data_IF_878415477931
#
_entry.id   IF_878415477931
#
_cell.length_a   1.000
_cell.length_b   1.000
_cell.length_c   1.000
_cell.angle_alpha   90.00
_cell.angle_beta   90.00
_cell.angle_gamma   90.00
#
_symmetry.space_group_name_H-M   'P 1'
#
loop_
_entity.id
_entity.type
_entity.pdbx_description
1 polymer ?
#
# COMPACT_ATOMS: atom_id res chain seq x y z
N UNK A 1 -10.53 -1.61 -20.83
CA UNK A 1 -9.47 -0.53 -20.69
C UNK A 1 -9.24 0.57 -21.23
N UNK A 2 -8.82 1.61 -20.50
CA UNK A 2 -8.33 2.72 -21.69
C UNK A 2 -7.24 2.19 -23.01
N UNK A 3 -6.07 1.48 -21.89
CA UNK A 3 -4.80 1.34 -22.36
C UNK A 3 -4.78 0.20 -23.45
N UNK A 4 -5.90 -0.66 -23.41
CA UNK A 4 -6.40 -1.83 -24.36
C UNK A 4 -6.98 -0.95 -25.77
N UNK A 5 -7.80 0.20 -25.34
CA UNK A 5 -7.97 1.02 -26.75
C UNK A 5 -6.81 2.01 -27.16
N UNK A 6 -6.09 2.20 -26.69
CA UNK A 6 -5.03 2.72 -27.18
C UNK A 6 -4.04 2.30 -27.83
N UNK A 7 -3.29 1.03 -27.33
CA UNK A 7 -2.64 0.32 -28.31
C UNK A 7 -3.75 -0.86 -29.48
N UNK A 8 -5.07 -0.86 -29.54
CA UNK A 8 -5.19 -1.26 -30.82
C UNK A 8 -5.24 -0.05 -31.35
N UNK A 9 -5.09 0.93 -31.51
CA UNK A 9 -4.65 2.21 -32.56
C UNK A 9 -3.79 1.66 -33.61
N UNK A 10 -2.62 1.11 -33.06
CA UNK A 10 -1.10 1.13 -33.85
C UNK A 10 -0.52 -0.77 -33.42
N UNK A 11 -1.50 -1.27 -32.86
CA UNK A 11 -1.04 -2.73 -32.85
C UNK A 11 -2.51 -3.70 -33.05
N UNK A 12 -1.79 -4.87 -33.53
CA UNK A 12 -2.86 -5.71 -34.71
C UNK A 12 -3.75 -6.32 -33.53
N UNK A 13 -3.02 -6.84 -32.64
CA UNK A 13 -3.47 -7.94 -31.57
C UNK A 13 -3.14 -7.64 -30.56
N UNK A 14 -4.47 -7.12 -29.48
CA UNK A 14 -4.34 -6.64 -28.03
C UNK A 14 -5.32 -7.88 -27.55
N UNK A 15 -4.85 -8.37 -26.41
CA UNK A 15 -5.74 -9.05 -25.69
C UNK A 15 -5.48 -8.31 -23.95
N UNK A 16 -7.00 -7.86 -23.61
CA UNK A 16 -6.77 -7.68 -22.08
C UNK A 16 -6.67 -8.95 -21.15
N UNK A 17 -5.43 -9.57 -20.49
CA UNK A 17 -5.54 -10.39 -19.67
C UNK A 17 -5.03 -9.96 -18.15
N UNK A 18 -5.88 -10.46 -17.43
CA UNK A 18 -5.85 -9.56 -15.86
C UNK A 18 -4.56 -10.43 -15.32
N UNK A 19 -4.11 -10.02 -14.03
CA UNK A 19 -2.94 -10.95 -13.37
C UNK A 19 -3.60 -11.89 -12.05
N UNK A 20 -2.96 -13.09 -12.93
CA UNK A 20 -3.35 -14.28 -11.74
C UNK A 20 -3.05 -13.75 -10.29
N UNK A 21 -3.66 -14.21 -9.09
CA UNK A 21 -3.36 -13.39 -7.94
C UNK A 21 -3.09 -15.43 -6.99
N UNK A 22 -2.15 -15.40 -6.88
CA UNK A 22 -1.64 -16.32 -6.27
C UNK A 22 -2.54 -16.89 -4.90
N UNK A 23 -2.93 -15.77 -4.00
CA UNK A 23 -3.75 -16.29 -2.82
C UNK A 23 -4.96 -16.95 -3.24
N UNK A 24 -5.26 -16.97 -4.34
CA UNK A 24 -6.67 -17.97 -4.61
C UNK A 24 -6.43 -19.08 -4.57
N UNK A 25 -5.20 -19.56 -4.46
CA UNK A 25 -4.99 -20.95 -4.47
C UNK A 25 -4.37 -21.55 -3.06
N UNK A 26 -4.07 -20.54 -2.26
CA UNK A 26 -3.20 -20.35 -0.71
C UNK A 26 -4.25 -20.44 0.08
N UNK A 27 -5.16 -19.91 -0.05
CA UNK A 27 -6.43 -18.77 0.96
C UNK A 27 -7.86 -19.70 0.41
N UNK A 28 -8.77 -20.34 1.70
CA UNK A 28 -9.88 -21.15 1.33
C UNK A 28 -10.92 -19.93 1.24
N UNK A 29 -11.54 -19.77 0.27
CA UNK A 29 -12.77 -19.04 -0.22
C UNK A 29 -13.92 -18.81 1.10
N UNK A 30 -14.00 -19.93 2.40
CA UNK A 30 -14.69 -19.71 3.85
C UNK A 30 -13.77 -19.30 5.12
N UNK A 31 -12.19 -18.83 4.20
CA UNK A 31 -11.63 -18.53 5.98
C UNK A 31 -11.95 -17.44 6.32
N UNK A 32 -12.30 -17.33 7.86
CA UNK A 32 -12.18 -16.85 8.58
C UNK A 32 -11.17 -16.23 9.33
N UNK A 33 -11.67 -14.28 9.77
CA UNK A 33 -10.38 -13.92 9.85
C UNK A 33 -10.23 -12.92 11.44
N UNK A 34 -9.84 -13.06 12.80
CA UNK A 34 -9.96 -12.20 13.46
C UNK A 34 -9.53 -11.03 13.40
N UNK A 35 -9.63 -9.74 12.76
CA UNK A 35 -9.21 -8.41 12.52
C UNK A 35 -8.58 -7.91 13.48
N UNK A 36 -7.27 -7.09 13.78
CA UNK A 36 -6.61 -6.56 14.81
C UNK A 36 -6.87 -4.69 14.06
N UNK A 37 -6.77 -3.96 15.03
CA UNK A 37 -6.23 -2.43 14.92
C UNK A 37 -5.40 -2.03 13.95
N UNK A 38 -4.98 -2.94 12.62
CA UNK A 38 -4.20 -2.52 12.07
C UNK A 38 -4.24 -2.35 10.64
N UNK A 39 -3.37 -1.21 10.23
CA UNK A 39 -3.66 -0.49 8.71
C UNK A 39 -2.62 -0.27 8.56
N UNK A 40 -2.29 -1.08 6.73
CA UNK A 40 -1.28 -1.51 6.08
C UNK A 40 -1.19 -0.37 4.86
N UNK A 41 -0.10 0.43 4.20
CA UNK A 41 0.25 0.74 3.25
C UNK A 41 1.50 -0.15 2.66
N UNK A 42 1.05 -0.81 1.42
CA UNK A 42 1.98 -1.48 1.00
C UNK A 42 2.20 -1.37 -0.85
N UNK A 43 3.82 -0.72 -0.41
CA UNK A 43 4.31 -0.61 -2.05
C UNK A 43 5.60 0.41 -2.10
N UNK A 44 5.91 0.28 -3.10
CA UNK A 44 7.39 1.02 -3.29
C UNK A 44 6.92 2.44 -2.41
N UNK A 45 8.19 2.86 -2.17
CA UNK A 45 8.30 4.10 -1.63
C UNK A 45 8.89 5.27 -2.85
N UNK A 46 8.13 5.75 -3.77
CA UNK A 46 8.34 6.19 -4.80
C UNK A 46 7.34 7.70 -4.59
N UNK A 47 7.78 8.30 -5.69
CA UNK A 47 6.47 9.85 -5.99
C UNK A 47 5.47 9.16 -6.57
N UNK A 48 5.00 8.24 -7.54
CA UNK A 48 3.85 7.91 -8.20
C UNK A 48 2.83 7.25 -7.21
N UNK A 49 3.61 6.56 -6.13
CA UNK A 49 2.81 5.26 -4.87
C UNK A 49 2.47 6.49 -4.14
N UNK A 50 3.10 7.53 -4.01
CA UNK A 50 3.25 8.87 -3.19
C UNK A 50 2.72 8.60 -1.58
N UNK A 51 3.35 8.02 -0.52
CA UNK A 51 3.13 7.21 0.43
C UNK A 51 3.27 9.05 1.54
N UNK A 52 3.43 9.96 1.41
CA UNK A 52 3.92 11.18 1.69
C UNK A 52 1.71 11.58 2.33
N UNK A 53 1.16 11.13 1.07
CA UNK A 53 -0.50 10.92 1.62
C UNK A 53 -0.87 10.47 2.36
N UNK A 54 -0.62 9.18 2.21
CA UNK A 54 -0.79 7.96 3.70
C UNK A 54 -0.38 8.90 5.40
N UNK A 55 0.79 9.52 5.52
CA UNK A 55 1.35 10.26 6.52
C UNK A 55 0.22 11.25 7.09
N UNK A 56 -0.34 12.01 5.74
CA UNK A 56 -1.27 13.25 6.30
C UNK A 56 -2.04 12.63 6.53
N UNK A 57 -2.97 12.08 5.76
CA UNK A 57 -4.09 11.05 6.47
C UNK A 57 -4.04 10.29 7.90
N UNK A 58 -3.05 9.87 8.39
CA UNK A 58 -3.14 9.47 9.60
C UNK A 58 -3.15 10.78 10.53
N UNK A 59 -2.33 12.12 10.27
CA UNK A 59 -1.84 12.99 10.99
C UNK A 59 -3.52 14.03 11.35
N UNK A 60 -4.64 13.44 10.37
CA UNK A 60 -6.04 14.17 10.25
C UNK A 60 -6.31 13.58 11.12
N UNK A 61 -6.37 11.74 11.22
CA UNK A 61 -7.29 10.94 12.47
C UNK A 61 -7.15 11.61 13.84
N UNK A 62 -8.80 11.37 14.38
CA UNK A 62 -8.92 12.02 15.72
C UNK A 62 -7.82 10.77 16.75
N UNK A 63 -7.32 11.55 17.50
CA UNK A 63 -6.35 11.34 18.68
C UNK A 63 -6.48 9.63 19.02
N UNK A 64 -7.77 9.12 19.30
CA UNK A 64 -8.44 8.39 19.78
C UNK A 64 -7.95 7.13 19.00
N UNK A 65 -8.42 7.16 17.49
CA UNK A 65 -7.94 6.38 16.56
C UNK A 65 -5.95 6.35 16.18
N UNK A 66 -5.48 7.28 16.23
CA UNK A 66 -4.07 7.16 16.10
C UNK A 66 -3.26 6.37 17.56
N UNK A 67 -3.76 6.66 18.48
CA UNK A 67 -3.48 6.02 19.90
C UNK A 67 -4.01 4.60 19.81
N UNK A 68 -5.12 4.36 19.29
CA UNK A 68 -5.60 2.64 18.72
C UNK A 68 -5.17 1.71 18.25
N UNK A 69 -4.85 2.33 16.67
CA UNK A 69 -4.34 1.28 15.55
C UNK A 69 -3.02 2.00 15.51
N UNK A 70 -2.25 0.36 15.09
CA UNK A 70 -1.01 0.38 14.53
C UNK A 70 -0.99 0.71 12.88
N UNK A 71 -0.59 1.79 12.77
CA UNK A 71 0.05 1.86 11.05
C UNK A 71 1.12 0.98 10.50
N UNK A 72 1.35 0.51 8.99
CA UNK A 72 2.54 -0.11 9.11
C UNK A 72 2.74 0.41 7.27
N UNK A 73 3.92 0.64 7.00
CA UNK A 73 4.03 0.67 5.89
C UNK A 73 5.35 -0.60 5.40
N UNK A 74 4.82 -1.41 4.40
CA UNK A 74 5.31 -2.30 4.27
C UNK A 74 5.93 -1.98 2.73
N UNK A 75 7.03 -1.94 2.67
CA UNK A 75 7.90 -1.75 1.32
C UNK A 75 9.20 -0.44 1.48
N UNK A 76 10.05 -0.55 0.32
CA UNK A 76 11.62 0.51 0.45
C UNK A 76 11.18 0.90 -0.72
N UNK A 77 12.24 1.96 -0.77
CA UNK A 77 12.37 3.05 -1.85
C UNK A 77 12.87 4.69 -1.98
N UNK A 78 12.88 4.84 -2.56
CA UNK A 78 13.92 6.29 -2.17
C UNK A 78 13.46 7.38 -1.36
N UNK A 79 12.36 7.38 -0.97
CA UNK A 79 11.71 8.44 -0.36
C UNK A 79 11.73 8.01 1.18
N UNK A 80 12.39 6.90 1.43
CA UNK A 80 11.64 6.33 2.78
C UNK A 80 12.41 6.77 3.97
N UNK A 81 13.89 7.29 3.76
CA UNK A 81 14.07 8.88 4.45
C UNK A 81 13.81 9.71 5.01
N UNK A 82 13.27 10.45 3.51
CA UNK A 82 12.32 11.70 3.95
C UNK A 82 10.70 11.71 4.34
N UNK A 83 10.59 10.10 4.57
CA UNK A 83 8.86 9.87 5.39
C UNK A 83 9.39 8.95 6.63
N UNK A 84 10.43 8.84 7.01
CA UNK A 84 10.60 8.64 8.24
C UNK A 84 10.73 10.48 9.30
N UNK A 85 11.27 11.19 8.16
CA UNK A 85 11.28 12.19 8.97
C UNK A 85 10.34 13.22 9.12
N UNK A 86 9.33 12.89 8.15
CA UNK A 86 8.14 13.24 8.02
C UNK A 86 7.13 12.60 8.98
N UNK A 87 7.20 11.13 9.21
CA UNK A 87 6.26 10.74 10.30
C UNK A 87 6.43 11.69 11.73
N UNK A 88 8.52 11.65 11.85
CA UNK A 88 8.43 12.74 13.08
C UNK A 88 8.24 14.23 13.70
N UNK A 89 8.16 15.23 11.82
CA UNK A 89 7.44 15.97 12.38
C UNK A 89 6.37 16.17 11.99
N UNK A 90 5.40 15.11 12.06
CA UNK A 90 3.98 15.30 12.31
C UNK A 90 3.50 14.46 13.41
N UNK A 91 4.25 14.16 14.04
CA UNK A 91 4.40 13.71 15.58
C UNK A 91 3.31 12.93 15.21
N UNK A 92 3.39 11.68 14.61
CA UNK A 92 2.37 10.41 14.15
C UNK A 92 3.81 9.12 14.54
N UNK A 93 2.99 7.72 14.68
CA UNK A 93 3.53 6.41 14.77
C UNK A 93 3.09 5.71 13.49
N UNK A 94 4.51 5.55 13.11
CA UNK A 94 4.62 4.44 11.61
C UNK A 94 5.38 3.80 11.88
N UNK A 95 4.84 2.50 11.62
CA UNK A 95 6.20 1.56 11.31
C UNK A 95 6.36 0.58 10.01
N UNK A 96 7.61 1.28 9.87
CA UNK A 96 8.60 1.56 8.34
C UNK A 96 9.39 -0.21 8.64
N UNK A 97 8.36 -1.47 7.68
CA UNK A 97 8.66 -2.73 7.62
C UNK A 97 10.38 -2.72 6.88
N UNK A 98 10.21 -1.96 5.60
CA UNK A 98 11.01 -2.26 4.53
C UNK A 98 10.57 -3.52 3.47
N UNK A 99 11.13 -3.89 2.66
CA UNK A 99 10.56 -5.30 2.17
C UNK A 99 10.56 -6.39 2.91
N UNK A 100 9.08 -6.75 2.81
CA UNK A 100 8.65 -7.45 3.44
C UNK A 100 8.24 -9.08 2.29
N UNK A 101 8.82 -10.51 2.70
CA UNK A 101 8.31 -11.46 2.15
C UNK A 101 7.09 -12.32 2.06
N UNK A 102 6.66 -12.33 4.02
CA UNK A 102 5.40 -12.92 4.85
C UNK A 102 4.61 -11.49 4.78
N UNK A 103 3.55 -10.95 4.11
CA UNK A 103 2.57 -9.72 4.27
C UNK A 103 1.55 -10.44 4.50
#
# INVERSE_FOLDING_TARGET
>A
SSDKVYYERFVKRVKLLLNPCHFSDEIPFDSSFKKENLVLFIGRLDYNKNPAMFLKAIAHLDKNLQEKYKFVIAGDGQLRQELEYKVKSLGIKVDFLGRVENV
#
